data_IF_400540191803
#
_entry.id   IF_400540191803
#
_cell.length_a   1.000
_cell.length_b   1.000
_cell.length_c   1.000
_cell.angle_alpha   90.00
_cell.angle_beta   90.00
_cell.angle_gamma   90.00
#
_symmetry.space_group_name_H-M   'P 1'
#
loop_
_entity.id
_entity.type
_entity.pdbx_description
1 polymer ?
#
# COMPACT_ATOMS: atom_id res chain seq x y z
N UNK A 1 -14.99 22.80 5.54
CA UNK A 1 -13.95 21.96 6.58
C UNK A 1 -13.99 21.16 7.18
N UNK A 2 -13.95 20.01 7.61
CA UNK A 2 -14.36 19.02 8.44
C UNK A 2 -12.71 18.64 8.53
N UNK A 3 -12.64 18.21 10.11
CA UNK A 3 -11.48 17.33 10.77
C UNK A 3 -11.33 15.95 9.89
N UNK A 4 -12.02 15.38 9.35
CA UNK A 4 -11.64 14.10 8.50
C UNK A 4 -11.55 14.42 6.91
N UNK A 5 -11.49 15.62 6.67
CA UNK A 5 -11.03 16.27 5.28
C UNK A 5 -9.60 15.46 4.68
N UNK A 6 -8.53 14.89 5.89
CA UNK A 6 -7.54 13.93 5.41
C UNK A 6 -7.86 12.63 4.72
N UNK A 7 -9.00 12.29 4.60
CA UNK A 7 -9.77 11.29 4.36
C UNK A 7 -9.64 10.93 2.27
N UNK A 8 -10.61 11.84 2.00
CA UNK A 8 -10.74 12.04 0.51
C UNK A 8 -10.95 13.23 0.59
N UNK A 9 -10.71 13.55 -1.15
CA UNK A 9 -10.96 14.87 -1.33
C UNK A 9 -12.36 14.75 -2.03
N UNK A 10 -13.25 13.90 -1.67
CA UNK A 10 -14.81 13.57 -2.31
C UNK A 10 -15.65 13.83 -0.98
N UNK A 11 -16.36 14.37 -1.08
CA UNK A 11 -17.17 15.25 0.50
C UNK A 11 -18.26 14.42 0.66
N UNK A 12 -18.62 13.62 -0.20
CA UNK A 12 -19.81 12.22 -0.14
C UNK A 12 -18.84 11.34 0.99
N UNK A 13 -17.68 11.41 0.65
CA UNK A 13 -17.16 9.74 1.03
C UNK A 13 -16.94 10.65 3.11
N UNK A 14 -16.78 11.98 2.94
CA UNK A 14 -16.10 12.48 3.99
C UNK A 14 -17.18 12.97 4.95
N UNK A 15 -18.34 13.17 4.35
CA UNK A 15 -19.69 13.29 5.07
C UNK A 15 -20.00 11.87 5.45
N UNK A 16 -20.05 10.83 4.67
CA UNK A 16 -20.45 9.51 5.28
C UNK A 16 -19.44 9.09 7.00
N UNK A 17 -18.19 8.98 6.51
CA UNK A 17 -17.03 8.83 7.39
C UNK A 17 -17.85 9.19 8.70
N UNK A 18 -17.83 11.14 8.55
CA UNK A 18 -17.95 11.44 10.18
C UNK A 18 -19.81 11.33 10.42
N UNK A 19 -20.79 10.51 9.71
CA UNK A 19 -21.69 10.43 9.85
C UNK A 19 -21.90 8.74 10.54
N UNK A 20 -21.14 7.86 10.67
CA UNK A 20 -21.03 6.88 10.51
C UNK A 20 -20.29 6.69 12.22
N UNK A 21 -21.35 6.09 13.21
CA UNK A 21 -20.71 6.07 14.54
C UNK A 21 -19.53 4.89 14.47
N UNK A 22 -19.25 4.14 13.52
CA UNK A 22 -18.49 2.83 13.10
C UNK A 22 -17.03 3.61 13.02
N UNK A 23 -16.98 4.81 12.42
CA UNK A 23 -15.85 5.73 12.16
C UNK A 23 -15.46 6.47 13.13
N UNK A 24 -16.51 7.31 13.29
CA UNK A 24 -16.61 8.19 14.14
C UNK A 24 -16.38 8.20 16.18
N UNK A 25 -15.41 7.72 15.96
CA UNK A 25 -15.22 7.59 17.65
C UNK A 25 -13.87 7.48 17.97
N UNK A 26 -13.98 7.06 19.37
CA UNK A 26 -12.28 8.00 20.22
C UNK A 26 -11.87 6.47 20.85
N UNK A 27 -10.91 6.09 20.10
CA UNK A 27 -10.07 4.40 20.78
C UNK A 27 -10.17 4.80 22.16
N UNK A 28 -10.24 3.66 23.54
CA UNK A 28 -9.62 3.47 24.67
C UNK A 28 -8.55 3.36 24.86
N UNK A 29 -7.61 3.46 26.09
CA UNK A 29 -6.46 3.36 25.98
C UNK A 29 -6.11 2.42 25.75
N UNK A 30 -6.69 0.75 25.78
CA UNK A 30 -6.07 -0.27 25.35
C UNK A 30 -6.45 -0.20 23.84
N UNK A 31 -7.01 0.14 22.96
CA UNK A 31 -7.44 0.08 21.57
C UNK A 31 -6.26 0.91 21.20
N UNK A 32 -5.44 2.27 21.89
CA UNK A 32 -4.58 2.99 21.05
C UNK A 32 -2.93 2.10 21.69
N UNK A 33 -3.01 1.52 22.81
CA UNK A 33 -1.83 0.81 23.11
C UNK A 33 -1.88 -0.24 21.94
N UNK A 34 -2.84 -1.21 21.52
CA UNK A 34 -3.27 -2.58 20.76
C UNK A 34 -2.72 -1.66 19.49
N UNK A 35 -3.16 -0.65 18.52
CA UNK A 35 -2.53 -0.08 17.41
C UNK A 35 -1.60 0.64 17.36
N UNK A 36 -0.72 0.99 18.54
CA UNK A 36 0.79 1.38 18.55
C UNK A 36 1.82 0.31 18.48
N UNK A 37 1.17 -0.89 19.30
CA UNK A 37 1.60 -1.94 19.19
C UNK A 37 2.07 -2.88 17.95
N UNK A 38 0.75 -2.75 17.58
CA UNK A 38 0.46 -3.46 15.60
C UNK A 38 1.87 -2.65 14.91
N UNK A 39 1.49 -0.77 15.10
CA UNK A 39 2.57 -0.31 14.04
C UNK A 39 4.19 -0.32 14.62
N UNK A 40 4.40 -0.74 15.98
CA UNK A 40 5.77 -0.97 16.33
C UNK A 40 5.73 -2.37 15.78
N UNK A 41 5.28 -3.29 15.53
CA UNK A 41 5.76 -4.89 15.11
C UNK A 41 5.82 -4.92 13.37
N UNK A 42 4.96 -3.85 12.86
CA UNK A 42 4.90 -4.23 11.43
C UNK A 42 5.91 -3.10 11.20
N UNK A 43 6.06 -2.20 11.65
CA UNK A 43 7.86 -1.58 11.37
C UNK A 43 9.37 -1.82 11.94
N UNK A 44 9.11 -3.30 12.74
CA UNK A 44 10.35 -4.18 12.83
C UNK A 44 11.39 -4.56 11.81
N UNK A 45 12.35 -4.57 12.00
CA UNK A 45 13.71 -5.11 10.93
C UNK A 45 13.07 -5.99 10.49
N UNK A 46 12.70 -7.73 11.54
CA UNK A 46 11.96 -8.52 11.40
C UNK A 46 11.44 -8.72 10.57
N UNK A 47 10.46 -8.01 10.66
CA UNK A 47 9.21 -7.61 9.80
C UNK A 47 9.40 -7.89 7.92
N UNK A 48 10.45 -6.99 8.29
CA UNK A 48 10.44 -6.65 6.11
C UNK A 48 11.91 -7.82 5.97
N UNK A 49 12.40 -8.20 6.71
CA UNK A 49 13.46 -9.48 6.79
C UNK A 49 13.10 -10.41 6.57
N UNK A 50 11.42 -11.00 6.77
CA UNK A 50 10.65 -12.56 6.74
C UNK A 50 9.92 -12.28 5.63
N UNK A 51 9.82 -11.26 5.09
CA UNK A 51 9.11 -11.07 3.69
C UNK A 51 9.73 -12.14 2.56
N UNK A 52 9.13 -12.83 1.66
CA UNK A 52 9.77 -13.15 0.88
C UNK A 52 10.37 -12.47 -0.66
N UNK A 53 11.51 -12.49 -1.04
CA UNK A 53 12.15 -12.25 -1.35
C UNK A 53 11.71 -11.77 -3.41
N UNK A 54 11.03 -12.83 -3.83
CA UNK A 54 9.92 -13.30 -4.43
C UNK A 54 8.59 -12.22 -4.32
N UNK A 55 7.85 -11.95 -3.37
CA UNK A 55 6.68 -11.89 -3.15
C UNK A 55 6.61 -10.27 -3.90
N UNK A 56 5.47 -10.28 -4.85
CA UNK A 56 5.12 -8.99 -5.18
C UNK A 56 4.77 -8.13 -4.51
N UNK A 57 5.13 -6.59 -4.31
CA UNK A 57 4.56 -5.84 -3.51
C UNK A 57 3.82 -4.76 -4.73
N UNK A 58 2.21 -4.59 -4.37
CA UNK A 58 2.08 -2.69 -4.83
C UNK A 58 1.79 -1.90 -3.48
N UNK A 59 2.15 -0.53 -3.93
CA UNK A 59 2.02 0.30 -2.96
C UNK A 59 1.12 1.51 -3.76
N UNK A 60 -0.35 1.67 -3.24
CA UNK A 60 -0.81 2.88 -3.43
C UNK A 60 -0.70 4.28 -2.86
N UNK A 61 -0.67 5.08 -2.79
CA UNK A 61 -0.50 6.16 -2.09
C UNK A 61 -1.35 7.38 -2.94
N UNK A 62 -2.08 7.89 -2.21
CA UNK A 62 -2.47 9.71 -2.36
C UNK A 62 -0.82 11.15 -2.10
N UNK A 63 -0.79 11.91 -3.03
CA UNK A 63 0.82 12.35 -2.41
C UNK A 63 0.22 13.66 -1.76
N UNK A 64 -1.14 14.25 -1.05
CA UNK A 64 -1.73 14.18 0.46
C UNK A 64 -2.47 14.08 0.97
N UNK A 65 -1.98 12.62 1.45
CA UNK A 65 -2.28 11.50 2.42
C UNK A 65 -1.31 12.45 3.37
N UNK A 66 -1.72 12.69 4.54
CA UNK A 66 -1.19 13.28 5.98
C UNK A 66 -0.19 11.80 6.85
N UNK A 67 -1.14 10.88 6.63
CA UNK A 67 -0.65 9.87 7.20
C UNK A 67 0.37 8.67 7.05
N UNK A 68 0.72 9.16 5.78
CA UNK A 68 1.65 8.49 4.66
C UNK A 68 2.64 9.53 4.70
N UNK A 69 2.70 10.89 5.71
CA UNK A 69 3.63 11.90 5.75
C UNK A 69 4.03 12.28 4.31
N UNK A 70 2.76 12.57 3.27
CA UNK A 70 2.99 13.20 2.16
C UNK A 70 3.74 12.30 0.98
N UNK A 71 3.72 10.42 0.74
CA UNK A 71 4.52 9.76 0.40
C UNK A 71 5.79 9.39 1.02
N UNK A 72 6.31 10.31 1.80
CA UNK A 72 7.74 10.09 2.38
C UNK A 72 7.41 8.80 3.42
N UNK A 73 6.39 8.62 3.77
CA UNK A 73 6.50 7.30 4.90
C UNK A 73 6.37 6.16 4.15
N UNK A 74 5.41 6.09 2.94
CA UNK A 74 5.49 5.07 1.96
C UNK A 74 6.80 4.88 1.50
N UNK A 75 7.36 5.71 0.53
CA UNK A 75 8.93 5.86 0.14
C UNK A 75 10.20 5.06 0.80
N UNK A 76 9.91 5.26 2.61
CA UNK A 76 10.68 4.60 3.39
C UNK A 76 10.36 3.42 3.43
N UNK A 77 9.34 3.10 3.45
CA UNK A 77 8.64 1.47 3.93
C UNK A 77 8.69 1.04 2.84
N UNK A 78 8.97 1.54 1.54
CA UNK A 78 9.02 0.73 -0.15
C UNK A 78 10.76 0.36 0.25
N UNK A 79 11.92 1.31 0.74
CA UNK A 79 13.27 1.37 1.04
C UNK A 79 13.56 0.19 1.54
N UNK A 80 13.00 0.16 3.24
CA UNK A 80 12.97 -0.67 4.08
C UNK A 80 12.62 -2.01 3.34
N UNK A 81 11.38 -2.94 2.66
CA UNK A 81 11.70 -3.91 2.15
C UNK A 81 12.56 -4.25 0.51
N UNK A 82 12.81 -2.96 -0.01
CA UNK A 82 14.22 -3.77 -0.97
C UNK A 82 15.59 -3.69 -0.38
N UNK A 83 15.72 -2.95 0.54
CA UNK A 83 17.12 -3.04 1.71
C UNK A 83 16.88 -4.64 1.93
N UNK A 84 15.60 -5.07 2.33
CA UNK A 84 15.65 -6.53 3.41
C UNK A 84 15.77 -7.37 2.18
N UNK A 85 15.83 -7.39 0.17
CA UNK A 85 15.85 -7.79 -0.60
C UNK A 85 14.55 -8.50 -1.15
N UNK A 86 13.86 -7.93 -1.05
CA UNK A 86 12.74 -7.74 -2.03
C UNK A 86 12.77 -7.02 -3.27
N UNK A 87 12.40 -7.83 -4.33
CA UNK A 87 12.58 -8.01 -5.80
C UNK A 87 11.16 -6.81 -6.33
N UNK A 88 10.49 -7.42 -6.49
CA UNK A 88 9.18 -6.92 -6.97
C UNK A 88 8.24 -5.76 -6.26
N UNK A 89 8.84 -4.76 -6.17
CA UNK A 89 7.74 -3.60 -5.94
C UNK A 89 7.50 -2.81 -6.95
N UNK A 90 6.28 -2.61 -6.96
CA UNK A 90 5.77 -1.21 -7.46
C UNK A 90 5.07 -0.54 -6.75
N UNK A 91 5.22 1.18 -7.27
CA UNK A 91 4.53 2.11 -6.12
C UNK A 91 4.15 2.81 -7.03
N UNK A 92 2.61 2.93 -6.64
CA UNK A 92 1.70 4.53 -7.74
C UNK A 92 1.35 5.26 -6.51
N UNK A 93 1.50 6.71 -7.10
CA UNK A 93 1.64 7.88 -6.31
C UNK A 93 0.69 8.73 -7.60
N UNK A 94 -1.14 8.94 -6.52
CA UNK A 94 -2.07 9.49 -7.17
C UNK A 94 -2.34 11.49 -6.53
N UNK A 95 -1.54 11.82 -8.02
CA UNK A 95 -1.83 13.34 -7.74
C UNK A 95 -2.89 13.92 -7.03
N UNK A 96 -2.44 14.72 -6.27
CA UNK A 96 -3.54 15.51 -5.33
C UNK A 96 -4.45 14.25 -4.40
N UNK A 97 -4.35 13.39 -4.73
CA UNK A 97 -5.22 12.16 -3.96
C UNK A 97 -4.96 12.54 -2.15
N UNK A 98 -5.72 12.08 -1.50
CA UNK A 98 -5.67 11.90 -0.03
C UNK A 98 -5.35 10.35 0.58
N UNK A 99 -5.86 9.68 1.73
CA UNK A 99 -5.29 8.80 2.55
C UNK A 99 -6.76 7.42 2.14
N UNK A 100 -7.17 7.66 1.39
CA UNK A 100 -8.27 6.40 0.97
C UNK A 100 -8.63 6.23 -0.54
N UNK A 101 -7.36 6.13 -0.96
CA UNK A 101 -7.09 6.20 -2.70
C UNK A 101 -7.83 5.73 -3.78
N UNK A 102 -8.78 4.22 -2.59
CA UNK A 102 -10.26 3.61 -3.36
C UNK A 102 -11.44 4.38 -3.27
N UNK A 103 -11.50 5.28 -2.50
CA UNK A 103 -12.39 6.52 -2.16
C UNK A 103 -12.46 7.55 -2.70
N UNK A 104 -11.33 7.79 -3.71
CA UNK A 104 -11.04 9.62 -3.91
C UNK A 104 -11.58 9.50 -5.22
N UNK A 105 -11.79 10.59 -5.93
CA UNK A 105 -12.46 11.26 -7.17
C UNK A 105 -11.91 10.68 -8.25
N UNK A 106 -10.79 10.18 -7.94
CA UNK A 106 -9.97 9.55 -8.99
C UNK A 106 -9.78 7.78 -8.95
N UNK A 107 -10.94 7.19 -7.92
CA UNK A 107 -10.84 5.79 -7.56
C UNK A 107 -10.65 5.04 -8.93
N UNK A 108 -11.25 4.96 -9.97
CA UNK A 108 -11.66 4.23 -11.06
C UNK A 108 -9.93 4.15 -11.51
N UNK A 109 -8.80 5.00 -11.42
CA UNK A 109 -8.22 5.06 -12.15
C UNK A 109 -7.32 3.96 -10.93
N UNK A 110 -7.08 3.87 -9.56
CA UNK A 110 -6.56 3.22 -8.88
C UNK A 110 -6.85 1.59 -9.26
N UNK A 111 -8.67 1.08 -9.05
CA UNK A 111 -8.69 0.17 -9.94
C UNK A 111 -8.09 -0.36 -10.78
N UNK A 112 -7.97 0.93 -11.87
CA UNK A 112 -7.52 0.16 -13.09
C UNK A 112 -5.62 -0.58 -13.10
N UNK A 113 -4.98 0.53 -12.15
CA UNK A 113 -3.77 0.26 -11.28
C UNK A 113 -3.90 -1.16 -11.26
N UNK A 114 -4.97 -1.81 -10.44
CA UNK A 114 -4.76 -3.12 -9.50
C UNK A 114 -4.84 -4.14 -10.71
N UNK A 115 -5.71 -3.74 -11.15
CA UNK A 115 -6.36 -5.05 -11.85
C UNK A 115 -5.40 -5.60 -12.70
N UNK A 116 -4.70 -4.28 -13.51
CA UNK A 116 -3.51 -4.22 -14.80
C UNK A 116 -1.78 -4.55 -13.91
N UNK A 117 -1.71 -4.73 -12.76
CA UNK A 117 -0.60 -5.10 -11.64
C UNK A 117 -1.35 -6.49 -11.69
N UNK A 118 -2.57 -6.90 -11.01
CA UNK A 118 -3.22 -8.31 -10.81
C UNK A 118 -2.95 -9.36 -12.36
N UNK A 119 -3.31 -8.42 -13.29
CA UNK A 119 -2.79 -9.18 -14.44
C UNK A 119 -1.59 -9.83 -14.74
N UNK A 120 -0.24 -8.97 -14.56
CA UNK A 120 0.61 -9.21 -14.58
C UNK A 120 1.59 -9.95 -14.40
N UNK A 121 1.24 -9.93 -12.79
CA UNK A 121 1.67 -10.82 -11.42
C UNK A 121 1.20 -12.22 -12.29
N UNK A 122 -0.35 -12.75 -12.88
CA UNK A 122 -0.88 -13.66 -13.09
C UNK A 122 -0.11 -14.14 -14.51
N UNK A 123 0.62 -13.69 -15.83
CA UNK A 123 0.67 -13.91 -16.38
C UNK A 123 2.34 -14.03 -16.57
N UNK A 124 3.00 -13.85 -15.37
CA UNK A 124 4.32 -13.87 -14.88
C UNK A 124 4.69 -15.39 -14.26
N UNK A 125 3.53 -15.56 -13.78
CA UNK A 125 3.36 -17.05 -12.73
C UNK A 125 2.91 -17.78 -14.13
N UNK A 126 2.22 -18.13 -15.29
CA UNK A 126 2.18 -18.79 -16.33
C UNK A 126 2.95 -19.08 -16.96
N UNK A 127 3.94 -18.09 -17.14
CA UNK A 127 5.25 -18.52 -17.75
C UNK A 127 6.08 -19.68 -17.03
N UNK A 128 6.22 -21.04 -17.59
CA UNK A 128 7.03 -21.79 -17.14
C UNK A 128 8.66 -21.60 -17.19
N UNK A 129 9.38 -21.20 -16.44
CA UNK A 129 10.71 -20.87 -16.46
C UNK A 129 11.61 -21.52 -17.83
N UNK A 130 11.76 -20.80 -18.27
CA UNK A 130 12.44 -21.13 -19.71
C UNK A 130 14.00 -22.09 -19.02
N UNK A 131 13.68 -23.07 -19.00
CA UNK A 131 15.29 -24.44 -18.40
C UNK A 131 16.01 -23.40 -19.62
N UNK A 132 17.29 -22.85 -18.93
CA UNK A 132 18.51 -22.54 -20.20
C UNK A 132 19.16 -23.94 -20.30
N UNK A 133 19.30 -24.84 -21.25
CA UNK A 133 19.85 -26.06 -21.40
C UNK A 133 21.08 -25.52 -22.09
N UNK A 134 22.55 -25.60 -21.28
CA UNK A 134 23.47 -25.59 -21.52
C UNK A 134 24.07 -26.33 -22.83
N UNK A 135 24.78 -26.20 -24.07
CA UNK A 135 25.41 -26.88 -24.88
C UNK A 135 26.47 -27.98 -24.01
N UNK A 136 26.29 -29.14 -23.76
CA UNK A 136 27.37 -29.87 -23.11
C UNK A 136 28.34 -29.73 -24.86
N UNK A 137 29.40 -29.22 -24.83
CA UNK A 137 30.38 -29.53 -25.93
C UNK A 137 31.34 -30.75 -25.74
N UNK A 138 31.17 -31.24 -26.42
CA UNK A 138 32.01 -32.82 -26.67
C UNK A 138 33.24 -32.14 -26.87
#
# INVERSE_FOLDING_TARGET
HSIFDWISRDRDVVSLYQSDEKCNFIFTATGFRDLYTLLIKANAVQTFRRTPHDLPLLFLAGDKDPVGRYGEGVRRVVNLYRGAGVKNIEVIFYKDARHEVLNELGRLDAFADISRWLESQLTACAEPAHETAQPTAT
#
